data_IF_451117429273
#
_entry.id   IF_451117429273
#
_cell.length_a   1.000
_cell.length_b   1.000
_cell.length_c   1.000
_cell.angle_alpha   90.00
_cell.angle_beta   90.00
_cell.angle_gamma   90.00
#
_symmetry.space_group_name_H-M   'P 1'
#
loop_
_entity.id
_entity.type
_entity.pdbx_description
1 polymer ?
#
# COMPACT_ATOMS: atom_id res chain seq x y z
N UNK A 1 4.87 -10.28 -3.08
CA UNK A 1 2.87 -10.50 -3.73
C UNK A 1 3.10 -11.07 -5.02
N UNK A 2 1.98 -12.26 -5.12
CA UNK A 2 2.04 -12.77 -6.74
C UNK A 2 0.32 -12.34 -6.66
N UNK A 3 -0.20 -12.02 -7.65
CA UNK A 3 1.12 -11.62 -8.97
C UNK A 3 1.43 -10.20 -8.54
N UNK A 4 2.66 -9.45 -8.63
CA UNK A 4 3.02 -8.53 -8.44
C UNK A 4 2.16 -6.84 -8.42
N UNK A 5 2.00 -6.33 -7.73
CA UNK A 5 1.65 -5.05 -7.64
C UNK A 5 2.24 -4.12 -8.81
N UNK A 6 2.19 -3.56 -9.48
CA UNK A 6 2.68 -2.70 -10.51
C UNK A 6 1.82 -1.86 -11.10
N UNK A 7 2.23 -0.88 -11.14
CA UNK A 7 2.05 0.80 -11.18
C UNK A 7 2.28 1.74 -12.65
N UNK A 8 1.89 2.23 -13.96
CA UNK A 8 1.89 2.72 -14.63
C UNK A 8 1.61 4.24 -14.79
N UNK A 9 2.00 5.27 -14.85
CA UNK A 9 1.51 6.76 -13.82
C UNK A 9 1.16 7.65 -15.39
N UNK A 10 0.32 8.42 -15.30
CA UNK A 10 0.00 9.35 -16.43
C UNK A 10 -0.65 10.53 -16.17
N UNK A 11 -0.41 11.66 -16.65
CA UNK A 11 -0.87 13.04 -16.45
C UNK A 11 0.10 13.81 -15.00
N UNK A 12 1.34 13.30 -15.22
CA UNK A 12 2.01 13.97 -13.94
C UNK A 12 2.89 15.04 -14.74
N UNK A 13 3.23 16.66 -13.34
CA UNK A 13 4.21 17.15 -14.27
C UNK A 13 5.64 16.72 -14.01
N UNK A 14 5.92 17.02 -15.11
CA UNK A 14 7.47 16.07 -15.58
C UNK A 14 8.60 16.58 -14.56
N UNK A 15 8.59 17.79 -14.07
CA UNK A 15 9.27 18.31 -13.23
C UNK A 15 8.99 18.41 -12.25
N UNK A 16 8.35 17.88 -11.56
CA UNK A 16 7.96 17.35 -10.25
C UNK A 16 9.01 16.01 -9.87
N UNK A 17 9.24 16.13 -8.53
CA UNK A 17 9.83 15.28 -7.46
C UNK A 17 8.99 14.21 -6.89
N UNK A 18 8.53 12.85 -7.08
CA UNK A 18 7.85 11.95 -6.37
C UNK A 18 8.18 10.78 -5.55
N UNK A 19 7.69 10.99 -4.51
CA UNK A 19 7.75 9.35 -3.29
C UNK A 19 6.42 8.80 -4.02
N UNK A 20 6.67 7.55 -3.68
CA UNK A 20 5.99 6.82 -4.19
C UNK A 20 5.63 5.28 -3.53
N UNK A 21 4.33 5.17 -2.69
CA UNK A 21 4.40 4.12 -1.13
C UNK A 21 3.04 3.41 -1.78
N UNK A 22 3.56 1.79 -0.96
CA UNK A 22 2.07 1.29 -1.04
C UNK A 22 1.71 1.30 0.52
N UNK A 23 0.00 1.33 0.81
CA UNK A 23 0.14 0.07 2.25
C UNK A 23 -0.55 -0.66 1.68
N UNK A 24 -1.30 -1.22 3.07
CA UNK A 24 -2.19 -2.57 3.11
C UNK A 24 -3.34 -2.39 3.81
N UNK A 25 -4.67 -1.89 3.09
CA UNK A 25 -5.54 -2.10 4.17
C UNK A 25 -6.87 -2.32 4.65
N UNK A 26 -7.19 -2.90 5.42
CA UNK A 26 -8.40 -3.98 6.11
C UNK A 26 -9.83 -3.45 4.95
N UNK A 27 -10.02 -4.19 4.16
CA UNK A 27 -11.44 -3.83 3.87
C UNK A 27 -12.56 -4.02 4.10
N UNK A 28 -12.93 -5.08 5.55
CA UNK A 28 -14.28 -4.69 6.08
C UNK A 28 -13.43 -5.50 8.14
N UNK A 29 -14.49 -5.25 8.74
CA UNK A 29 -14.30 -5.72 10.23
C UNK A 29 -15.00 -6.68 10.20
N UNK A 30 -14.01 -8.16 9.39
CA UNK A 30 -14.30 -9.85 9.21
C UNK A 30 -13.19 -10.51 9.66
N UNK A 31 -13.42 -11.78 10.14
CA UNK A 31 -12.36 -12.58 10.12
C UNK A 31 -12.90 -13.94 8.78
N UNK A 32 -12.37 -14.60 8.29
CA UNK A 32 -13.14 -15.47 7.14
C UNK A 32 -12.01 -16.99 7.58
N UNK A 33 -13.33 -17.90 6.78
CA UNK A 33 -12.86 -19.22 6.98
C UNK A 33 -13.05 -19.69 5.81
N UNK A 34 -12.03 -20.67 5.63
CA UNK A 34 -12.28 -21.04 3.89
C UNK A 34 -13.12 -22.65 4.64
N UNK A 35 -14.42 -22.91 3.44
CA UNK A 35 -14.73 -24.08 3.99
C UNK A 35 -14.61 -25.06 2.55
N UNK A 36 -14.19 -26.10 2.80
CA UNK A 36 -13.68 -26.99 1.33
C UNK A 36 -14.93 -27.73 0.89
N UNK A 37 -15.58 -28.03 1.46
CA UNK A 37 -16.90 -28.74 0.98
C UNK A 37 -17.97 -27.66 0.26
N UNK A 38 -17.75 -26.66 0.40
CA UNK A 38 -18.84 -25.35 -0.41
C UNK A 38 -17.80 -24.51 -1.30
N UNK A 39 -16.17 -25.06 -1.40
CA UNK A 39 -15.64 -24.38 -1.96
C UNK A 39 -16.10 -22.72 -1.74
N UNK A 40 -15.53 -22.26 -0.85
CA UNK A 40 -16.78 -21.00 -0.39
C UNK A 40 -15.60 -20.46 0.49
N UNK A 41 -15.92 -19.29 0.47
CA UNK A 41 -15.15 -18.34 2.21
C UNK A 41 -16.18 -17.72 2.47
N UNK A 42 -16.60 -18.20 4.06
CA UNK A 42 -17.82 -17.67 4.81
C UNK A 42 -17.30 -16.72 5.99
N UNK A 43 -18.06 -16.01 6.68
CA UNK A 43 -17.42 -15.25 7.69
C UNK A 43 -17.21 -16.07 8.87
N UNK A 44 -16.54 -15.87 9.48
CA UNK A 44 -15.95 -16.70 10.80
C UNK A 44 -16.52 -15.90 12.02
N UNK A 45 -16.30 -14.58 11.89
CA UNK A 45 -16.62 -13.89 13.46
C UNK A 45 -16.16 -12.43 13.02
N UNK A 46 -16.06 -11.25 14.18
CA UNK A 46 -14.89 -10.09 14.16
C UNK A 46 -13.95 -9.67 13.90
N UNK A 47 -13.35 -8.98 12.79
CA UNK A 47 -11.95 -9.12 13.05
C UNK A 47 -10.96 -8.75 14.26
N UNK A 48 -10.35 -9.54 14.05
CA UNK A 48 -8.66 -9.08 14.92
C UNK A 48 -8.22 -7.72 15.13
N UNK A 49 -7.98 -7.23 16.19
CA UNK A 49 -7.34 -5.90 16.16
C UNK A 49 -6.43 -5.61 14.54
N UNK A 50 -6.16 -4.39 13.96
CA UNK A 50 -5.55 -4.20 12.76
C UNK A 50 -4.52 -4.29 13.61
N UNK A 51 -2.98 -4.77 13.09
CA UNK A 51 -1.31 -4.42 13.53
C UNK A 51 -1.44 -2.56 12.90
N UNK A 52 -0.03 -2.27 13.54
CA UNK A 52 0.08 -1.13 13.37
C UNK A 52 0.20 -0.81 11.71
N UNK A 53 -0.59 -0.16 11.12
CA UNK A 53 -0.17 -0.06 9.50
C UNK A 53 1.11 0.81 9.35
N UNK A 54 1.77 -0.12 8.39
CA UNK A 54 3.15 0.18 8.18
C UNK A 54 3.04 1.12 6.60
N UNK A 55 3.83 1.89 6.04
CA UNK A 55 4.11 2.62 4.73
C UNK A 55 5.40 1.63 4.56
N UNK A 56 5.23 1.45 3.31
CA UNK A 56 6.39 1.08 2.34
C UNK A 56 6.87 2.19 1.07
N UNK A 57 7.60 2.26 1.34
CA UNK A 57 8.48 3.51 0.63
C UNK A 57 9.20 2.07 -0.04
N UNK A 58 8.41 2.99 -1.55
CA UNK A 58 9.37 2.44 -2.92
C UNK A 58 10.81 2.92 -2.79
N UNK A 59 12.02 1.93 -3.04
CA UNK A 59 13.56 1.83 -2.97
C UNK A 59 13.70 2.93 -4.28
N UNK A 60 13.62 2.93 -5.31
CA UNK A 60 14.28 4.17 -6.09
C UNK A 60 13.79 5.07 -6.37
N UNK A 61 12.90 5.50 -4.89
CA UNK A 61 11.95 7.13 -4.40
C UNK A 61 13.71 7.77 -3.97
N UNK A 62 13.18 8.86 -4.26
CA UNK A 62 12.60 9.84 -5.38
C UNK A 62 12.26 9.50 -7.09
N UNK A 63 11.19 9.67 -7.66
CA UNK A 63 11.43 9.81 -9.16
C UNK A 63 10.93 11.28 -9.26
N UNK A 64 11.63 11.27 -10.63
CA UNK A 64 11.32 12.53 -11.48
C UNK A 64 9.67 11.90 -12.30
N UNK A 65 9.51 13.08 -12.38
CA UNK A 65 7.77 13.38 -13.45
C UNK A 65 8.20 12.02 -14.68
N UNK A 66 9.42 12.81 -15.75
CA UNK A 66 9.84 11.94 -16.54
C UNK A 66 9.68 10.26 -16.27
N UNK A 67 10.50 9.81 -15.02
CA UNK A 67 10.47 8.85 -14.94
C UNK A 67 9.22 8.02 -15.02
N UNK A 68 8.50 8.59 -13.77
CA UNK A 68 7.39 8.00 -14.20
C UNK A 68 6.34 8.03 -14.93
N UNK A 69 6.74 8.69 -16.48
CA UNK A 69 6.17 8.64 -17.16
C UNK A 69 6.26 7.59 -18.15
N UNK A 70 7.59 7.06 -18.04
CA UNK A 70 8.51 6.16 -19.19
C UNK A 70 8.37 4.94 -18.56
N UNK A 71 7.58 4.68 -17.63
CA UNK A 71 8.21 3.15 -16.65
C UNK A 71 6.99 2.87 -15.77
N UNK A 72 6.94 1.54 -15.69
CA UNK A 72 5.97 0.96 -14.57
C UNK A 72 6.51 0.65 -13.19
N UNK A 73 6.14 1.21 -12.09
CA UNK A 73 6.73 1.02 -10.90
C UNK A 73 6.11 -0.39 -10.33
N UNK A 74 7.34 -1.15 -10.03
CA UNK A 74 6.89 -2.60 -9.60
C UNK A 74 7.26 -2.53 -8.09
N UNK A 75 6.46 -3.07 -7.05
CA UNK A 75 6.50 -3.36 -5.77
C UNK A 75 6.60 -4.93 -5.46
N UNK A 76 7.82 -5.68 -6.52
CA UNK A 76 7.96 -6.85 -6.38
C UNK A 76 8.83 -7.17 -4.60
N UNK A 77 9.40 -6.37 -4.61
CA UNK A 77 10.62 -6.44 -3.20
C UNK A 77 9.45 -6.28 -1.88
N UNK A 78 7.99 -5.79 -1.82
CA UNK A 78 7.50 -5.45 -1.12
C UNK A 78 6.97 -6.80 -0.72
N UNK A 79 7.33 -6.98 0.52
CA UNK A 79 7.09 -8.36 1.71
C UNK A 79 5.51 -8.20 2.43
N UNK A 80 4.66 -9.27 2.45
CA UNK A 80 3.86 -9.47 3.38
C UNK A 80 4.14 -10.42 4.78
N UNK A 81 4.53 -10.00 5.79
CA UNK A 81 4.25 -10.87 6.99
C UNK A 81 2.56 -10.56 8.20
N UNK A 82 2.35 -11.93 8.99
CA UNK A 82 2.15 -12.22 10.11
C UNK A 82 2.90 -12.14 11.37
N UNK A 83 3.87 -11.86 11.62
CA UNK A 83 4.80 -11.52 12.56
C UNK A 83 4.36 -10.13 13.21
N UNK A 84 4.00 -9.82 14.01
CA UNK A 84 3.88 -9.01 14.73
C UNK A 84 4.61 -7.60 15.24
N UNK A 85 5.63 -8.66 15.34
CA UNK A 85 6.79 -7.60 16.13
C UNK A 85 8.23 -7.62 14.68
N UNK A 86 8.00 -7.56 13.32
CA UNK A 86 8.78 -7.42 12.44
C UNK A 86 9.79 -6.45 12.78
N UNK A 87 11.12 -6.54 12.60
CA UNK A 87 11.94 -5.54 12.55
C UNK A 87 12.36 -5.00 11.25
N UNK A 88 11.76 -6.04 10.25
CA UNK A 88 12.44 -5.73 8.60
C UNK A 88 12.01 -4.54 8.02
N UNK A 89 10.98 -4.10 8.40
CA UNK A 89 9.85 -2.88 7.73
C UNK A 89 8.99 -3.69 6.88
N UNK A 90 8.46 -4.97 7.15
CA UNK A 90 7.58 -5.79 6.10
C UNK A 90 6.33 -5.04 6.93
N UNK A 91 5.19 -5.12 5.75
CA UNK A 91 3.79 -5.41 5.64
C UNK A 91 3.25 -6.18 7.02
N UNK A 92 2.82 -5.88 7.96
CA UNK A 92 2.12 -6.45 8.77
C UNK A 92 0.75 -6.71 8.91
N UNK A 93 -0.08 -7.93 8.06
CA UNK A 93 -1.26 -8.13 8.40
C UNK A 93 -1.67 -9.47 8.62
N UNK A 94 -2.83 -9.44 9.76
CA UNK A 94 -3.37 -10.33 9.76
C UNK A 94 -4.06 -11.39 9.06
N UNK A 95 -3.74 -12.72 9.47
CA UNK A 95 -4.52 -13.57 8.57
C UNK A 95 -6.18 -14.50 8.71
N UNK A 96 -6.26 -14.50 7.37
CA UNK A 96 -7.58 -14.66 7.01
C UNK A 96 -8.54 -13.38 7.09
N UNK A 97 -8.29 -12.11 6.87
CA UNK A 97 -8.72 -10.89 6.45
C UNK A 97 -8.98 -10.64 5.41
N UNK A 98 -9.61 -9.77 4.63
CA UNK A 98 -9.57 -9.17 3.51
C UNK A 98 -8.92 -7.85 3.39
N UNK A 99 -8.10 -7.46 2.32
CA UNK A 99 -7.35 -6.60 2.52
C UNK A 99 -7.35 -6.12 0.64
N UNK A 100 -6.68 -4.52 1.18
CA UNK A 100 -6.76 -3.85 -0.54
C UNK A 100 -5.06 -3.28 -0.21
N UNK A 101 -4.51 -3.68 -1.05
CA UNK A 101 -3.45 -2.46 -1.55
C UNK A 101 -3.61 -1.21 -2.19
N UNK A 102 -3.05 -0.28 -1.75
CA UNK A 102 -3.63 0.81 -2.18
C UNK A 102 -1.92 2.11 -2.45
N UNK A 103 -1.59 2.81 -3.54
CA UNK A 103 -0.46 3.22 -4.24
C UNK A 103 -0.78 4.32 -4.12
N UNK A 104 0.57 5.29 -3.02
CA UNK A 104 0.50 6.96 -2.86
C UNK A 104 1.62 7.52 -3.64
N UNK A 105 1.03 8.82 -4.48
CA UNK A 105 2.10 9.26 -5.15
C UNK A 105 2.41 10.44 -4.55
N UNK A 106 3.22 11.29 -3.66
CA UNK A 106 3.93 12.59 -3.01
C UNK A 106 4.72 13.31 -3.84
N UNK A 107 3.91 14.50 -4.57
CA UNK A 107 4.81 15.35 -5.05
C UNK A 107 5.69 16.66 -4.06
N UNK A 108 6.65 16.25 -3.93
CA UNK A 108 7.82 17.25 -3.06
C UNK A 108 8.04 18.32 -3.72
N UNK A 109 8.28 19.54 -3.01
CA UNK A 109 8.43 21.27 -4.10
C UNK A 109 10.48 20.60 -3.44
N UNK A 110 10.41 21.62 -4.76
CA UNK A 110 12.27 22.08 -4.92
C UNK A 110 12.27 22.96 -3.46
N UNK A 111 13.32 22.06 -2.39
CA UNK A 111 13.32 22.86 -1.23
C UNK A 111 13.31 22.23 0.30
N UNK A 112 12.51 22.00 0.30
CA UNK A 112 12.10 20.69 1.63
C UNK A 112 13.05 19.77 1.55
N UNK A 113 13.91 19.90 2.37
CA UNK A 113 14.02 18.66 3.16
C UNK A 113 13.42 17.81 4.05
N UNK A 114 13.67 16.28 3.82
CA UNK A 114 13.18 15.14 4.80
C UNK A 114 13.95 15.43 6.24
N UNK A 115 13.00 16.15 7.08
CA UNK A 115 13.33 16.15 8.36
C UNK A 115 13.20 14.97 9.26
N UNK A 116 13.73 13.88 9.21
CA UNK A 116 13.75 12.55 9.74
C UNK A 116 13.17 12.12 10.88
N UNK A 117 12.89 13.55 11.70
CA UNK A 117 11.95 13.50 13.16
C UNK A 117 10.38 14.01 12.99
N UNK A 118 10.27 14.68 11.67
CA UNK A 118 8.77 15.39 11.25
C UNK A 118 7.89 13.64 10.91
N UNK A 119 7.22 13.21 11.95
CA UNK A 119 6.33 12.06 11.24
C UNK A 119 5.79 12.79 10.49
N UNK A 120 5.73 12.76 9.21
CA UNK A 120 4.54 12.77 8.16
C UNK A 120 2.91 12.61 8.68
N UNK A 121 2.54 13.44 9.28
CA UNK A 121 1.32 13.36 9.91
C UNK A 121 -0.15 13.34 8.21
N UNK A 122 -0.12 11.92 7.50
CA UNK A 122 -0.69 11.64 6.76
C UNK A 122 -2.10 11.79 6.66
N UNK A 123 -2.70 12.59 7.23
CA UNK A 123 -4.12 12.53 8.16
C UNK A 123 -4.29 13.81 6.75
N UNK A 124 -3.37 14.99 6.82
CA UNK A 124 -4.03 16.25 6.54
C UNK A 124 -4.02 16.28 4.50
N UNK A 125 -2.96 15.94 3.99
CA UNK A 125 -2.26 15.63 2.67
C UNK A 125 -2.98 14.61 1.94
N UNK A 126 -3.80 13.80 2.03
CA UNK A 126 -3.99 12.38 1.47
C UNK A 126 -5.04 12.80 0.91
N UNK A 127 -5.91 14.27 1.20
CA UNK A 127 -7.44 14.26 0.72
C UNK A 127 -7.34 14.62 -0.44
N UNK A 128 -6.24 15.05 -1.22
CA UNK A 128 -6.57 15.30 -2.83
C UNK A 128 -5.75 14.06 -4.02
N UNK A 129 -7.38 13.93 -4.47
CA UNK A 129 -7.00 13.17 -5.64
C UNK A 129 -7.08 11.54 -5.28
N UNK A 130 -7.90 11.10 -4.67
CA UNK A 130 -8.43 9.24 -4.95
C UNK A 130 -9.04 9.32 -6.53
N UNK A 131 -8.49 9.61 -7.68
CA UNK A 131 -8.76 8.95 -8.64
C UNK A 131 -9.00 7.66 -8.50
N UNK A 132 -10.00 7.33 -8.41
CA UNK A 132 -11.01 5.74 -8.22
C UNK A 132 -10.82 5.31 -9.19
N UNK A 133 -9.85 4.13 -9.37
CA UNK A 133 -9.36 3.11 -10.18
C UNK A 133 -9.24 1.95 -8.92
N UNK A 134 -10.51 1.38 -9.08
CA UNK A 134 -10.68 0.64 -8.09
C UNK A 134 -10.31 -0.90 -9.32
N UNK A 135 -8.92 -1.47 -8.18
CA UNK A 135 -8.82 -2.80 -8.54
C UNK A 135 -8.58 -3.96 -7.11
N UNK A 136 -9.76 -3.92 -6.89
CA UNK A 136 -9.79 -4.83 -5.47
C UNK A 136 -9.77 -5.76 -5.95
N UNK A 137 -8.34 -5.98 -5.58
CA UNK A 137 -7.68 -8.13 -5.98
C UNK A 137 -8.29 -8.22 -4.20
N UNK A 138 -9.30 -8.70 -3.66
CA UNK A 138 -9.09 -8.94 -2.14
C UNK A 138 -8.42 -10.82 -2.26
N UNK A 139 -6.79 -9.96 -1.02
CA UNK A 139 -6.11 -11.77 -1.22
C UNK A 139 -6.51 -11.59 0.44
N UNK A 140 -6.70 -12.73 0.56
CA UNK A 140 -6.49 -13.17 1.98
C UNK A 140 -5.64 -13.67 2.21
N UNK A 141 -4.61 -12.85 3.44
CA UNK A 141 -3.58 -12.80 3.80
C UNK A 141 -3.72 -14.44 4.96
#
# INVERSE_FOLDING_TARGET
MFPTVKVSISNIDIEGLYYIFLDVIPVDNKRYRYIYNKSAWLTAGKAEPAPKNRLYLHPDSPYTGEQLLKQVVSFEKAKLTNNEIDKAGHLILNSMHKYQPRIHIIRRNKGQHLDHNKKLSFSDELRMKQKKKHWTTSTFF
#
